data_IF_378509941826
#
_entry.id   IF_378509941826
#
_cell.length_a   1.000
_cell.length_b   1.000
_cell.length_c   1.000
_cell.angle_alpha   90.00
_cell.angle_beta   90.00
_cell.angle_gamma   90.00
#
_symmetry.space_group_name_H-M   'P 1'
#
loop_
_entity.id
_entity.type
_entity.pdbx_description
1 polymer ?
#
# COMPACT_ATOMS: atom_id res chain seq x y z
N UNK A 1 14.72 -14.61 -17.46
CA UNK A 1 14.99 -16.57 -17.11
C UNK A 1 13.20 -16.10 -16.59
N UNK A 2 12.81 -17.02 -17.28
CA UNK A 2 11.67 -17.81 -16.94
C UNK A 2 12.04 -18.52 -15.18
N UNK A 3 11.27 -18.15 -14.46
CA UNK A 3 11.48 -18.86 -13.26
C UNK A 3 9.78 -19.75 -13.28
N UNK A 4 10.24 -21.14 -13.94
CA UNK A 4 9.65 -22.46 -14.18
C UNK A 4 9.25 -22.57 -13.03
N UNK A 5 7.87 -23.32 -12.68
CA UNK A 5 7.22 -23.58 -11.52
C UNK A 5 7.99 -25.00 -11.11
N UNK A 6 9.13 -24.71 -10.40
CA UNK A 6 9.50 -25.19 -9.64
C UNK A 6 8.85 -25.95 -8.37
N UNK A 7 7.47 -26.39 -8.28
CA UNK A 7 6.75 -26.84 -7.46
C UNK A 7 6.48 -26.11 -6.51
N UNK A 8 6.69 -24.68 -6.41
CA UNK A 8 6.28 -23.15 -5.65
C UNK A 8 5.22 -22.73 -5.84
N UNK A 9 4.56 -22.78 -4.94
CA UNK A 9 3.08 -21.77 -5.17
C UNK A 9 3.19 -20.24 -5.48
N UNK A 10 3.44 -19.11 -6.31
CA UNK A 10 3.38 -18.28 -6.33
C UNK A 10 2.42 -17.46 -6.33
N UNK A 11 2.23 -16.10 -5.04
CA UNK A 11 1.56 -15.23 -4.45
C UNK A 11 1.89 -13.90 -5.05
N UNK A 12 0.74 -13.36 -5.42
CA UNK A 12 0.92 -11.83 -5.72
C UNK A 12 -0.41 -10.88 -5.16
N UNK A 13 0.57 -9.74 -4.61
CA UNK A 13 0.08 -8.85 -4.48
C UNK A 13 0.18 -7.28 -5.21
N UNK A 14 -0.87 -6.45 -5.14
CA UNK A 14 0.25 -4.93 -5.50
C UNK A 14 -0.89 -3.82 -4.48
N UNK A 15 -0.24 -2.99 -4.72
CA UNK A 15 -0.53 -1.46 -4.26
C UNK A 15 0.24 -0.12 -4.12
N UNK A 16 -0.04 0.52 -3.40
CA UNK A 16 0.73 2.04 -3.37
C UNK A 16 2.03 1.58 -2.44
N UNK A 17 1.33 1.10 -1.27
CA UNK A 17 2.13 1.39 -0.44
C UNK A 17 3.17 2.33 0.27
N UNK A 18 2.01 3.42 0.47
CA UNK A 18 2.27 4.79 0.83
C UNK A 18 2.02 4.77 2.27
N UNK A 19 3.41 5.20 3.21
CA UNK A 19 3.63 5.65 4.07
C UNK A 19 3.12 4.07 5.44
N UNK A 20 4.05 3.13 4.74
CA UNK A 20 4.06 1.57 4.97
C UNK A 20 3.74 1.57 6.83
N UNK A 21 2.55 0.91 6.98
CA UNK A 21 1.83 0.22 8.64
C UNK A 21 1.59 -1.26 8.75
N UNK A 22 1.22 -1.10 9.78
CA UNK A 22 1.17 -2.36 10.19
C UNK A 22 0.06 -3.12 9.67
N UNK A 23 -1.11 -2.22 9.23
CA UNK A 23 -1.67 -2.77 7.84
C UNK A 23 -1.27 -3.16 6.60
N UNK A 24 -0.43 -2.94 5.99
CA UNK A 24 0.23 -3.15 5.06
C UNK A 24 0.93 -4.22 5.55
N UNK A 25 1.63 -4.37 5.87
CA UNK A 25 2.61 -5.53 7.06
C UNK A 25 1.77 -7.30 6.55
N UNK A 26 0.09 -6.64 7.70
CA UNK A 26 -0.25 -7.79 8.24
C UNK A 26 -1.47 -8.11 6.31
N UNK A 27 -1.60 -7.47 5.51
CA UNK A 27 -1.94 -7.81 4.11
C UNK A 27 -0.38 -8.55 3.47
N UNK A 28 0.69 -8.37 3.48
CA UNK A 28 1.84 -8.88 2.80
C UNK A 28 2.35 -10.49 3.50
N UNK A 29 1.50 -10.40 4.96
CA UNK A 29 2.33 -11.83 5.26
C UNK A 29 1.09 -12.79 5.40
N UNK A 30 -0.19 -12.07 5.62
CA UNK A 30 -1.33 -13.10 4.89
C UNK A 30 -1.39 -13.00 4.05
N UNK A 31 -0.91 -12.48 2.50
CA UNK A 31 -0.41 -12.60 1.20
C UNK A 31 0.69 -13.95 1.23
N UNK A 32 1.58 -13.91 1.94
CA UNK A 32 2.73 -14.92 2.02
C UNK A 32 2.31 -16.30 2.54
N UNK A 33 1.40 -16.24 3.23
CA UNK A 33 0.93 -17.62 4.00
C UNK A 33 0.20 -18.02 2.95
N UNK A 34 -0.39 -17.88 1.79
CA UNK A 34 -0.91 -18.45 0.87
C UNK A 34 -0.03 -19.38 0.13
N UNK A 35 1.42 -18.95 -0.18
CA UNK A 35 2.58 -19.42 -0.83
C UNK A 35 3.48 -19.77 -0.36
N UNK A 36 4.35 -19.98 -1.51
CA UNK A 36 5.88 -20.40 -1.24
C UNK A 36 6.73 -18.83 -1.68
N UNK A 37 6.21 -18.15 -2.39
CA UNK A 37 6.65 -17.00 -2.66
C UNK A 37 5.54 -16.19 -2.90
N UNK A 38 6.26 -14.93 -2.34
CA UNK A 38 5.27 -13.72 -2.32
C UNK A 38 5.90 -12.52 -3.46
N UNK A 39 4.90 -12.17 -4.21
CA UNK A 39 6.06 -11.05 -5.16
C UNK A 39 5.03 -9.96 -5.51
N UNK A 40 5.62 -8.92 -4.88
CA UNK A 40 4.47 -7.45 -4.90
C UNK A 40 5.15 -6.64 -5.73
N UNK A 41 4.02 -6.46 -6.27
CA UNK A 41 3.78 -4.98 -7.22
C UNK A 41 3.64 -3.75 -6.41
N UNK A 42 4.64 -2.76 -6.78
CA UNK A 42 4.48 -1.63 -6.04
C UNK A 42 4.01 -0.28 -7.12
N UNK A 43 2.70 0.17 -7.24
CA UNK A 43 2.58 1.39 -8.12
C UNK A 43 3.30 2.41 -8.46
N UNK A 44 3.57 2.78 -9.25
CA UNK A 44 4.42 4.25 -9.70
C UNK A 44 3.42 5.34 -8.80
N UNK A 45 4.13 6.19 -8.87
CA UNK A 45 3.34 8.07 -8.49
C UNK A 45 2.43 8.24 -9.28
N UNK A 46 2.40 8.33 -10.75
CA UNK A 46 1.98 8.32 -11.59
C UNK A 46 0.32 7.34 -11.72
N UNK A 47 0.63 5.82 -11.50
CA UNK A 47 0.15 5.29 -11.50
C UNK A 47 -1.56 5.57 -10.46
N UNK A 48 -0.91 5.75 -8.97
CA UNK A 48 -1.24 6.45 -7.55
C UNK A 48 -1.93 7.73 -7.93
N UNK A 49 -1.67 8.56 -8.67
CA UNK A 49 -2.32 9.55 -8.86
C UNK A 49 -3.27 9.69 -9.87
N UNK A 50 -3.15 8.81 -11.14
CA UNK A 50 -4.61 8.26 -11.75
C UNK A 50 -5.78 7.55 -11.07
N UNK A 51 -5.39 6.66 -10.33
CA UNK A 51 -6.56 5.84 -9.56
C UNK A 51 -7.10 6.31 -8.12
N UNK A 52 -6.40 7.20 -7.22
CA UNK A 52 -6.62 7.66 -6.01
C UNK A 52 -6.61 9.46 -6.19
N UNK A 53 -6.37 10.20 -7.76
CA UNK A 53 -6.43 11.67 -7.59
C UNK A 53 -5.24 11.82 -7.14
N UNK A 54 -4.53 11.68 -6.47
CA UNK A 54 -3.42 12.66 -5.84
C UNK A 54 -2.27 11.41 -5.61
N UNK A 55 -0.95 11.97 -5.92
CA UNK A 55 0.26 11.28 -6.10
C UNK A 55 0.36 10.68 -4.41
N UNK A 56 1.21 9.74 -4.12
CA UNK A 56 1.95 9.27 -2.72
C UNK A 56 2.58 10.18 -1.69
N UNK A 57 2.43 10.06 -0.72
CA UNK A 57 3.47 11.03 0.07
C UNK A 57 4.95 10.71 -0.12
N UNK A 58 5.09 9.25 -0.04
CA UNK A 58 6.63 8.70 -0.25
C UNK A 58 6.77 8.59 -1.46
N UNK A 59 7.62 8.73 -2.33
CA UNK A 59 8.07 8.57 -3.30
C UNK A 59 8.79 7.33 -3.99
N UNK A 60 7.67 6.96 -5.46
CA UNK A 60 8.47 5.58 -5.93
C UNK A 60 9.42 4.50 -5.03
N UNK A 61 10.67 5.46 -5.42
CA UNK A 61 12.04 4.65 -5.38
C UNK A 61 12.03 4.03 -4.20
N UNK A 62 11.60 5.15 -3.10
CA UNK A 62 11.60 5.12 -1.59
C UNK A 62 10.84 3.63 -1.34
N UNK A 63 9.06 3.62 -1.61
CA UNK A 63 8.36 2.35 -1.24
C UNK A 63 9.25 1.54 -1.64
N UNK A 64 9.47 1.55 -2.89
CA UNK A 64 9.87 0.20 -3.72
C UNK A 64 11.07 -0.64 -3.21
N UNK A 65 11.68 0.46 -2.02
CA UNK A 65 13.05 -0.27 -1.70
C UNK A 65 12.54 -0.38 -0.36
N UNK A 66 11.55 0.39 0.41
CA UNK A 66 11.04 -0.67 1.64
C UNK A 66 10.35 -1.88 1.34
N UNK A 67 9.64 -1.95 0.39
CA UNK A 67 9.06 -3.15 0.08
C UNK A 67 9.75 -4.53 -0.38
N UNK A 68 10.83 -4.29 -0.83
CA UNK A 68 11.50 -5.35 -1.18
C UNK A 68 12.64 -5.46 -0.20
N UNK A 69 12.72 -4.37 1.09
CA UNK A 69 13.53 -5.08 1.99
C UNK A 69 12.42 -5.63 3.47
N UNK A 70 11.61 -5.77 3.22
CA UNK A 70 10.66 -6.61 3.86
C UNK A 70 10.77 -8.73 4.03
N UNK A 71 10.86 -9.05 4.78
CA UNK A 71 11.21 -10.23 5.28
C UNK A 71 10.12 -11.39 4.94
N UNK A 72 8.81 -10.82 4.17
CA UNK A 72 7.42 -11.46 3.78
C UNK A 72 7.68 -11.57 2.22
N UNK A 73 8.75 -10.43 1.87
CA UNK A 73 8.52 -10.38 0.50
C UNK A 73 9.93 -10.87 -0.44
N UNK A 74 9.57 -11.55 -1.83
CA UNK A 74 10.76 -12.31 -1.81
C UNK A 74 11.26 -11.36 -3.32
N UNK A 75 9.99 -10.80 -3.65
CA UNK A 75 10.30 -9.94 -5.63
C UNK A 75 9.24 -8.85 -5.01
N UNK A 76 10.17 -7.50 -5.41
CA UNK A 76 9.31 -6.72 -5.70
C UNK A 76 9.38 -6.27 -7.27
N UNK A 77 7.95 -5.81 -7.94
CA UNK A 77 7.99 -5.66 -8.80
C UNK A 77 7.44 -4.22 -9.08
N UNK A 78 7.79 -3.03 -10.12
CA UNK A 78 7.38 -1.85 -10.75
C UNK A 78 5.58 -2.05 -11.66
N UNK A 79 4.95 -1.12 -10.84
CA UNK A 79 3.60 -1.34 -11.29
C UNK A 79 3.29 -0.23 -12.10
N UNK A 80 2.95 -0.49 -13.09
CA UNK A 80 2.67 0.75 -14.37
C UNK A 80 1.24 0.79 -14.78
N UNK A 81 0.75 -0.56 -14.43
CA UNK A 81 -0.73 -0.58 -14.56
C UNK A 81 -1.50 -1.34 -13.39
N UNK A 82 -2.57 -1.25 -13.28
CA UNK A 82 -3.22 -2.27 -12.11
C UNK A 82 -3.72 -3.56 -12.22
N UNK A 83 -2.51 -4.32 -11.62
CA UNK A 83 -2.65 -5.66 -11.53
C UNK A 83 -2.46 -6.55 -13.35
N UNK A 84 -1.39 -5.98 -13.88
CA UNK A 84 -0.75 -6.41 -14.90
C UNK A 84 -0.60 -8.20 -15.50
N UNK A 85 -1.76 -8.27 -16.20
CA UNK A 85 -1.62 -9.68 -16.83
C UNK A 85 -0.37 -10.03 -17.29
N UNK A 86 0.80 -9.43 -17.98
CA UNK A 86 2.12 -9.76 -18.48
C UNK A 86 2.38 -10.28 -17.06
N UNK A 87 2.84 -9.29 -16.13
CA UNK A 87 3.03 -10.07 -15.29
C UNK A 87 2.72 -11.23 -14.29
N UNK A 88 1.32 -11.46 -14.10
CA UNK A 88 0.93 -12.66 -13.45
C UNK A 88 1.08 -13.58 -14.20
N UNK A 89 1.38 -13.60 -16.05
CA UNK A 89 1.94 -14.74 -17.05
C UNK A 89 3.19 -14.83 -16.85
N UNK A 90 3.89 -14.19 -16.83
CA UNK A 90 5.55 -14.30 -16.67
C UNK A 90 5.98 -14.50 -15.65
N UNK A 91 5.45 -14.42 -14.31
CA UNK A 91 5.76 -15.18 -12.84
C UNK A 91 4.77 -16.69 -12.80
N UNK A 92 3.83 -16.78 -13.61
CA UNK A 92 3.16 -18.23 -13.43
C UNK A 92 2.83 -18.28 -12.32
N UNK A 93 1.62 -16.94 -12.03
CA UNK A 93 1.09 -16.60 -10.45
C UNK A 93 -0.40 -17.28 -10.18
N UNK A 94 -0.12 -18.06 -8.97
CA UNK A 94 -1.19 -19.31 -8.37
C UNK A 94 -2.23 -17.92 -7.80
N UNK A 95 -1.94 -17.17 -6.88
CA UNK A 95 -2.80 -16.92 -6.50
C UNK A 95 -2.43 -15.39 -6.09
N UNK A 96 -3.46 -14.23 -6.58
CA UNK A 96 -3.76 -13.01 -6.41
C UNK A 96 -4.80 -12.89 -5.22
N UNK A 97 -3.56 -11.69 -4.23
CA UNK A 97 -4.52 -11.08 -3.39
C UNK A 97 -4.49 -9.38 -3.40
N UNK A 98 -5.76 -9.15 -2.88
CA UNK A 98 -6.49 -7.97 -3.28
C UNK A 98 -7.00 -7.71 -1.91
N UNK A 99 -7.17 -6.21 -1.47
CA UNK A 99 -7.97 -5.64 -0.30
C UNK A 99 -9.79 -6.17 -0.90
N UNK A 100 -10.60 -6.16 0.09
CA UNK A 100 -12.28 -6.34 -0.28
C UNK A 100 -12.64 -5.38 -0.17
N UNK A 101 -12.20 -4.27 -0.41
CA UNK A 101 -12.82 -3.03 -1.42
C UNK A 101 -12.80 -3.21 -2.79
N UNK A 102 -12.23 -4.18 -3.36
CA UNK A 102 -11.83 -4.37 -4.50
C UNK A 102 -12.71 -5.45 -5.36
N UNK A 103 -13.64 -6.05 -4.41
CA UNK A 103 -14.63 -7.00 -4.68
C UNK A 103 -16.03 -6.99 -5.88
N UNK A 104 -16.25 -5.49 -6.15
CA UNK A 104 -17.37 -5.13 -6.85
C UNK A 104 -16.57 -4.52 -8.16
N UNK A 105 -15.06 -4.04 -8.03
CA UNK A 105 -14.53 -3.25 -9.12
C UNK A 105 -14.22 -4.28 -10.06
N UNK A 106 -14.05 -4.11 -11.41
CA UNK A 106 -13.24 -4.69 -12.89
C UNK A 106 -11.95 -4.41 -13.03
N UNK A 107 -11.22 -5.55 -12.67
CA UNK A 107 -9.74 -5.31 -13.28
C UNK A 107 -9.66 -6.50 -13.92
N UNK A 108 -9.03 -6.29 -15.07
CA UNK A 108 -8.98 -7.57 -16.20
C UNK A 108 -7.78 -8.26 -15.33
N UNK A 109 -6.36 -7.97 -15.01
CA UNK A 109 -5.69 -8.90 -14.19
C UNK A 109 -6.33 -9.93 -13.59
N UNK A 110 -7.71 -9.72 -12.54
CA UNK A 110 -8.57 -10.02 -11.62
C UNK A 110 -9.09 -11.23 -12.46
N UNK A 111 -10.09 -10.46 -13.20
CA UNK A 111 -10.77 -11.52 -14.58
C UNK A 111 -9.99 -12.26 -15.10
N UNK A 112 -8.55 -11.83 -15.91
CA UNK A 112 -8.09 -13.17 -16.34
C UNK A 112 -7.61 -14.23 -15.49
N UNK A 113 -7.27 -13.83 -14.01
CA UNK A 113 -6.72 -14.70 -12.75
C UNK A 113 -8.42 -15.92 -12.82
N UNK A 114 -9.06 -15.36 -12.63
CA UNK A 114 -10.30 -15.85 -12.55
C UNK A 114 -10.98 -17.16 -13.26
N UNK A 115 -10.56 -16.58 -14.78
CA UNK A 115 -10.52 -17.35 -15.81
C UNK A 115 -9.41 -18.83 -16.19
N UNK A 116 -8.59 -19.27 -14.96
CA UNK A 116 -7.70 -19.53 -15.43
C UNK A 116 -7.84 -20.94 -14.45
N UNK A 117 -7.68 -22.00 -15.16
CA UNK A 117 -7.72 -22.74 -14.22
C UNK A 117 -6.98 -23.49 -12.96
N UNK A 118 -6.98 -23.61 -11.89
CA UNK A 118 -5.85 -23.56 -10.62
C UNK A 118 -5.43 -22.50 -9.91
N UNK A 119 -5.53 -21.33 -10.60
CA UNK A 119 -5.70 -20.07 -10.48
C UNK A 119 -6.63 -19.64 -8.87
N UNK A 120 -6.38 -18.02 -8.94
CA UNK A 120 -7.28 -17.51 -7.30
C UNK A 120 -7.04 -16.57 -7.48
N UNK A 121 -8.23 -15.72 -6.52
CA UNK A 121 -8.24 -14.45 -6.37
C UNK A 121 -8.62 -14.68 -4.62
N UNK A 122 -8.22 -13.97 -4.18
CA UNK A 122 -8.95 -14.07 -2.48
C UNK A 122 -8.32 -12.50 -2.28
N UNK A 123 -9.72 -11.75 -1.46
CA UNK A 123 -10.00 -10.61 -1.09
C UNK A 123 -9.38 -10.94 0.38
N UNK A 124 -8.68 -9.94 0.65
CA UNK A 124 -8.29 -9.07 2.12
C UNK A 124 -8.79 -8.96 3.19
N UNK A 125 -9.71 -8.66 4.30
CA UNK A 125 -9.53 -7.92 4.87
C UNK A 125 -8.91 -6.61 5.39
N UNK A 126 -8.77 -5.61 5.62
CA UNK A 126 -8.47 -4.67 6.37
C UNK A 126 -7.97 -4.58 7.56
N UNK A 127 -6.88 -4.34 8.23
CA UNK A 127 -6.79 -4.17 9.67
C UNK A 127 -7.37 -3.34 9.90
N UNK A 128 -8.29 -3.22 10.95
CA UNK A 128 -9.16 -2.47 11.86
C UNK A 128 -8.25 -1.30 12.42
N UNK A 129 -8.82 0.20 12.35
CA UNK A 129 -8.08 1.07 13.48
C UNK A 129 -6.77 1.87 12.83
N UNK A 130 -6.13 1.33 11.14
CA UNK A 130 -4.85 1.83 10.76
C UNK A 130 -5.22 1.97 8.96
N UNK A 131 -5.39 3.30 8.82
CA UNK A 131 -5.15 3.46 7.40
C UNK A 131 -3.89 4.43 6.78
N UNK A 132 -3.31 4.92 5.92
CA UNK A 132 -2.65 5.63 5.29
C UNK A 132 -3.32 6.94 5.75
N UNK A 133 -4.64 7.30 5.16
CA UNK A 133 -5.77 8.11 5.57
C UNK A 133 -6.18 8.15 6.65
N UNK A 134 -6.42 7.48 7.69
CA UNK A 134 -6.18 8.35 8.96
C UNK A 134 -4.79 8.67 9.71
N UNK A 135 -3.50 8.09 9.43
CA UNK A 135 -2.24 8.76 9.53
C UNK A 135 -2.19 10.41 9.33
N UNK A 136 -2.77 10.83 8.34
CA UNK A 136 -2.76 11.72 7.53
C UNK A 136 -3.85 12.63 8.38
N UNK A 137 -4.66 12.38 8.65
CA UNK A 137 -5.37 13.15 9.12
C UNK A 137 -5.32 13.39 10.93
N UNK A 138 -4.47 12.38 11.25
CA UNK A 138 -3.99 12.30 12.69
C UNK A 138 -2.73 13.92 12.29
N UNK A 139 -1.91 13.44 11.47
CA UNK A 139 -0.65 14.35 11.39
C UNK A 139 -1.23 16.24 11.70
N UNK A 140 -1.74 15.94 10.34
CA UNK A 140 -2.91 17.32 10.14
C UNK A 140 -3.72 17.66 11.73
N UNK A 141 -4.18 16.87 12.58
CA UNK A 141 -5.07 17.12 13.77
C UNK A 141 -3.69 17.85 15.22
N UNK A 142 -2.57 16.65 14.68
CA UNK A 142 -1.47 17.12 15.59
C UNK A 142 -0.51 18.69 15.38
N UNK A 143 -0.38 18.59 14.01
CA UNK A 143 0.17 20.01 13.58
C UNK A 143 -0.73 21.20 13.99
N UNK A 144 -2.08 20.92 13.77
CA UNK A 144 -3.36 22.20 14.28
C UNK A 144 -3.02 22.29 16.17
N UNK A 145 -3.14 21.61 16.48
CA UNK A 145 -2.50 21.39 17.85
C UNK A 145 -1.52 21.92 18.24
N UNK A 146 -0.53 22.18 17.95
CA UNK A 146 0.95 22.41 17.54
C UNK A 146 0.64 24.06 17.64
N UNK A 147 0.52 24.31 16.71
CA UNK A 147 0.28 25.53 16.14
C UNK A 147 -0.92 26.46 16.91
N UNK A 148 -1.62 26.02 17.53
CA UNK A 148 -2.86 26.58 18.14
C UNK A 148 -2.12 26.85 19.69
N UNK A 149 -1.17 25.90 20.55
CA UNK A 149 -0.57 26.31 21.63
C UNK A 149 0.48 26.71 21.26
N UNK A 150 1.32 27.45 20.47
CA UNK A 150 2.12 28.33 20.03
C UNK A 150 1.43 29.87 20.13
N UNK A 151 0.60 29.72 19.08
CA UNK A 151 -0.01 31.14 19.22
C UNK A 151 -0.79 31.60 20.20
N UNK A 152 -1.29 30.68 20.91
CA UNK A 152 -1.95 31.14 22.37
C UNK A 152 -0.71 31.73 23.53
N UNK A 153 0.35 30.69 23.37
CA UNK A 153 1.02 31.52 24.45
C UNK A 153 1.84 32.95 24.45
N UNK A 154 1.72 32.87 23.08
CA UNK A 154 2.33 33.91 22.70
C UNK A 154 1.46 35.27 22.68
N UNK A 155 0.01 35.02 22.31
CA UNK A 155 -1.39 35.79 22.90
C UNK A 155 -0.84 36.55 24.65
N UNK A 156 -0.77 35.67 25.53
CA UNK A 156 -0.83 35.76 26.39
C UNK A 156 0.43 36.35 26.77
N UNK A 157 1.11 36.09 26.41
CA UNK A 157 2.82 37.06 26.77
C UNK A 157 2.86 38.50 25.98
N UNK A 158 1.78 38.68 25.46
CA UNK A 158 1.71 40.18 24.45
C UNK A 158 0.37 40.63 25.35
N UNK A 159 -0.16 39.98 26.37
CA UNK A 159 -1.42 40.51 26.92
C UNK A 159 -0.98 40.90 28.67
N UNK A 160 0.03 40.14 28.94
CA UNK A 160 1.13 40.57 29.99
C UNK A 160 1.83 41.35 29.89
N UNK A 161 2.56 41.67 28.78
CA UNK A 161 3.38 42.85 28.24
C UNK A 161 2.67 44.27 28.47
N UNK A 162 1.73 43.99 27.91
CA UNK A 162 0.56 44.97 27.64
C UNK A 162 0.27 45.43 29.42
N UNK A 163 0.24 44.54 30.22
CA UNK A 163 -0.64 44.99 31.79
C UNK A 163 0.27 45.55 32.33
N UNK A 164 2.15 45.44 32.15
CA UNK A 164 3.37 45.96 32.88
C UNK A 164 3.54 47.42 32.38
N UNK A 165 2.29 47.77 31.31
CA UNK A 165 2.76 48.83 31.05
C UNK A 165 1.59 50.32 31.50
#
# INVERSE_FOLDING_TARGET
CKMGKNGKRIVFTSGSWDMLHIGHLNVLERSRALGDMLIVGVSTDELIKEYKGMPPVIPYEERFRLVQALGCVDLALKQTVLTEIAQLKEYDVDVVTIGDDWKDKHLDGLEWMKSQPGRKVVYLEYTPGISTTKIKKKIIQNAYEIIHSELSRELNHMEEWKRKQ
#
